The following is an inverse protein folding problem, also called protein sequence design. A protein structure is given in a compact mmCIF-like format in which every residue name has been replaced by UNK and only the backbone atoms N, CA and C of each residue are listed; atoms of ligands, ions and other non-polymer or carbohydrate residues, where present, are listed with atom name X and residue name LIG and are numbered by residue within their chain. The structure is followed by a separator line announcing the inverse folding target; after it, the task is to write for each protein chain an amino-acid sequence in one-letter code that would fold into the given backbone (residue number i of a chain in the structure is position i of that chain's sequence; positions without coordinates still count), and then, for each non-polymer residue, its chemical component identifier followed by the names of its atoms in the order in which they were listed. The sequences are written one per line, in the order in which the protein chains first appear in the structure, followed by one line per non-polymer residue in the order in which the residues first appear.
data_IF_547477839036
#
_entry.id   IF_547477839036
#
_cell.length_a   1.000
_cell.length_b   1.000
_cell.length_c   1.000
_cell.angle_alpha   90.00
_cell.angle_beta   90.00
_cell.angle_gamma   90.00
#
_symmetry.space_group_name_H-M   'P 1'
#
loop_
_entity.id
_entity.type
_entity.pdbx_description
1 polymer ?
#
# COMPACT_ATOMS: atom_id res chain seq x y z
N UNK A 1 12.92 -12.51 6.06
CA UNK A 1 13.30 -11.24 5.93
C UNK A 1 14.44 -10.99 4.40
N UNK A 2 16.18 -11.54 4.12
CA UNK A 2 16.57 -11.53 3.52
C UNK A 2 16.34 -11.50 2.21
N UNK A 3 15.49 -12.82 1.72
CA UNK A 3 15.04 -13.66 0.51
C UNK A 3 13.92 -12.10 -0.16
N UNK A 4 13.62 -11.33 0.53
CA UNK A 4 12.27 -10.19 0.05
C UNK A 4 13.20 -9.46 -0.09
N UNK A 5 14.06 -8.81 0.15
CA UNK A 5 14.95 -8.16 0.29
C UNK A 5 15.91 -8.10 -1.08
N UNK A 6 16.12 -9.22 -1.74
CA UNK A 6 17.40 -9.85 -2.12
C UNK A 6 16.37 -10.25 -3.81
N UNK A 7 14.85 -10.15 -3.10
CA UNK A 7 13.96 -9.99 -4.75
C UNK A 7 13.56 -8.47 -4.90
N UNK A 8 13.30 -7.32 -3.86
CA UNK A 8 13.61 -6.39 -4.29
C UNK A 8 14.92 -5.67 -4.94
N UNK A 9 15.53 -6.12 -4.57
CA UNK A 9 17.71 -5.71 -4.75
C UNK A 9 17.49 -5.83 -6.43
N UNK A 10 17.19 -7.66 -6.92
CA UNK A 10 17.12 -7.73 -8.27
C UNK A 10 15.80 -7.33 -8.84
N UNK A 11 14.79 -6.74 -8.45
CA UNK A 11 13.77 -6.27 -9.68
C UNK A 11 14.34 -5.34 -9.27
N UNK A 12 15.04 -4.44 -8.81
CA UNK A 12 15.75 -2.62 -8.99
C UNK A 12 17.24 -3.24 -10.09
N UNK A 13 17.75 -3.95 -9.80
CA UNK A 13 18.99 -4.21 -10.92
C UNK A 13 18.02 -4.68 -12.23
N UNK A 14 17.31 -5.67 -12.72
CA UNK A 14 16.64 -5.99 -13.59
C UNK A 14 15.97 -4.37 -14.19
N UNK A 15 15.31 -3.40 -13.68
CA UNK A 15 15.03 -1.90 -14.33
C UNK A 15 16.26 -1.32 -14.91
N UNK A 16 17.18 -1.51 -14.49
CA UNK A 16 18.47 -0.45 -14.38
C UNK A 16 19.25 -1.49 -15.76
N UNK A 17 19.19 -2.49 -15.81
CA UNK A 17 19.74 -3.39 -16.48
C UNK A 17 18.80 -3.20 -18.32
N UNK A 18 17.83 -3.50 -18.19
CA UNK A 18 17.16 -3.09 -18.81
C UNK A 18 17.11 -1.47 -20.10
N UNK A 19 17.85 -0.45 -18.99
CA UNK A 19 18.30 0.61 -19.84
C UNK A 19 19.13 0.99 -20.36
N UNK A 20 20.31 0.16 -19.91
CA UNK A 20 21.42 0.05 -20.15
C UNK A 20 21.86 -0.64 -21.88
N UNK A 21 21.03 -1.74 -22.05
CA UNK A 21 21.03 -2.59 -23.59
C UNK A 21 21.13 -1.51 -24.52
N UNK A 22 20.52 -0.72 -25.00
CA UNK A 22 20.43 -0.10 -25.76
C UNK A 22 21.33 1.45 -25.82
N UNK A 23 22.62 1.02 -25.54
CA UNK A 23 23.76 1.94 -25.16
C UNK A 23 25.08 1.65 -26.26
N UNK A 24 24.68 1.17 -27.65
CA UNK A 24 25.83 0.64 -28.55
C UNK A 24 24.88 1.07 -29.99
N UNK A 25 24.89 2.44 -30.52
CA UNK A 25 25.01 3.04 -32.07
C UNK A 25 24.41 4.21 -31.99
N UNK A 26 26.05 4.97 -32.75
CA UNK A 26 25.76 6.00 -33.00
C UNK A 26 26.16 7.63 -31.54
N UNK A 27 27.06 7.94 -32.01
CA UNK A 27 27.72 9.45 -31.47
C UNK A 27 26.69 10.72 -31.59
N UNK A 28 25.96 10.84 -31.58
CA UNK A 28 24.97 11.86 -31.78
C UNK A 28 24.95 12.58 -30.42
N UNK A 29 25.61 13.91 -30.82
CA UNK A 29 25.67 14.80 -29.28
C UNK A 29 24.15 14.82 -28.63
N UNK A 30 23.77 14.26 -27.52
CA UNK A 30 22.41 14.22 -27.51
C UNK A 30 22.43 15.40 -25.87
N UNK A 31 21.73 16.26 -26.41
CA UNK A 31 21.09 17.26 -25.41
C UNK A 31 20.24 16.23 -24.06
N UNK A 32 20.43 16.61 -22.94
CA UNK A 32 20.54 15.96 -21.58
C UNK A 32 18.63 15.46 -21.98
N UNK A 33 18.80 14.29 -21.55
CA UNK A 33 18.25 13.36 -21.36
C UNK A 33 17.07 13.38 -20.29
N UNK A 34 16.96 14.26 -19.32
CA UNK A 34 16.01 14.62 -18.59
C UNK A 34 15.50 15.68 -18.39
N UNK A 35 14.48 15.83 -19.78
CA UNK A 35 13.39 16.90 -20.01
C UNK A 35 12.69 16.50 -19.71
N UNK A 36 11.72 17.43 -18.91
CA UNK A 36 10.15 17.95 -18.65
C UNK A 36 9.31 16.89 -19.84
N UNK A 37 8.58 15.82 -19.19
CA UNK A 37 7.74 15.00 -20.61
C UNK A 37 6.06 15.02 -20.20
N UNK A 38 5.42 15.87 -19.31
CA UNK A 38 4.25 15.74 -19.00
C UNK A 38 4.04 15.80 -17.59
N UNK A 39 2.68 15.74 -17.06
CA UNK A 39 2.70 15.24 -15.66
C UNK A 39 1.16 14.91 -15.64
N UNK A 40 0.81 13.63 -14.94
CA UNK A 40 -0.44 12.86 -14.86
C UNK A 40 -0.50 12.67 -13.23
N UNK A 41 -2.31 13.26 -13.35
CA UNK A 41 -2.70 12.81 -11.79
C UNK A 41 -3.61 12.51 -11.86
N UNK A 42 -4.65 11.55 -10.27
CA UNK A 42 -5.54 10.59 -10.06
C UNK A 42 -5.83 10.28 -9.29
N UNK A 43 -7.36 9.54 -9.26
CA UNK A 43 -7.93 8.93 -8.30
C UNK A 43 -7.80 7.27 -8.42
N UNK A 44 -7.64 6.58 -7.64
CA UNK A 44 -7.61 4.96 -7.09
C UNK A 44 -8.53 4.53 -6.14
N UNK A 45 -9.54 3.62 -6.80
CA UNK A 45 -9.88 2.57 -5.62
C UNK A 45 -8.99 1.59 -5.94
N UNK A 46 -9.01 1.13 -4.32
CA UNK A 46 -8.77 0.07 -4.12
C UNK A 46 -8.99 -1.06 -3.11
N UNK A 47 -8.62 -2.23 -2.96
CA UNK A 47 -9.21 -3.38 -2.71
C UNK A 47 -8.52 -3.88 -2.74
N UNK A 48 -7.67 -5.15 -1.52
CA UNK A 48 -7.02 -5.82 -0.65
C UNK A 48 -7.15 -6.57 -0.02
N UNK A 49 -6.31 -7.74 -0.14
CA UNK A 49 -6.20 -9.20 1.18
C UNK A 49 -4.88 -9.22 2.01
N UNK A 50 -5.67 -8.55 3.13
CA UNK A 50 -4.86 -8.23 4.23
C UNK A 50 -4.68 -8.90 5.31
N UNK A 51 -3.92 -9.66 6.11
CA UNK A 51 -3.10 -10.45 6.88
C UNK A 51 -2.63 -10.12 8.19
N UNK A 52 -2.80 -10.09 9.39
CA UNK A 52 -1.91 -9.68 10.45
C UNK A 52 -1.25 -10.85 10.79
N UNK A 53 -0.40 -10.66 11.58
CA UNK A 53 0.29 -11.87 12.48
C UNK A 53 -0.79 -12.54 13.81
N UNK A 54 -0.74 -13.67 14.27
CA UNK A 54 -0.98 -13.72 15.92
C UNK A 54 -0.75 -12.53 16.83
N UNK A 55 -1.00 -12.04 17.16
CA UNK A 55 -1.41 -11.26 18.70
C UNK A 55 -2.50 -11.59 19.83
N UNK A 56 -1.72 -11.34 21.02
CA UNK A 56 -2.49 -11.01 22.21
C UNK A 56 -3.17 -9.57 22.63
N UNK A 57 -4.29 -9.32 23.36
CA UNK A 57 -4.26 -8.28 24.26
C UNK A 57 -3.74 -8.61 25.15
N UNK A 58 -3.22 -7.25 26.07
CA UNK A 58 -3.04 -7.31 27.29
C UNK A 58 -3.65 -6.34 28.04
N UNK A 59 -3.88 -6.29 29.32
CA UNK A 59 -4.16 -5.68 30.32
C UNK A 59 -3.25 -4.85 30.36
N UNK A 60 -3.92 -3.75 31.54
CA UNK A 60 -2.66 -2.45 32.05
C UNK A 60 -1.64 -3.03 32.64
N UNK A 61 -1.64 -4.42 32.85
CA UNK A 61 -0.76 -4.76 34.08
C UNK A 61 0.51 -5.99 32.86
N UNK A 62 0.01 -6.14 31.74
CA UNK A 62 0.79 -6.72 30.50
C UNK A 62 0.25 -8.20 30.69
N UNK A 63 -0.81 -8.55 31.54
CA UNK A 63 -1.10 -10.19 31.05
C UNK A 63 -2.17 -9.97 29.86
N UNK A 64 -1.97 -11.45 29.19
CA UNK A 64 -2.60 -11.81 28.42
C UNK A 64 -4.01 -11.74 28.52
N UNK A 65 -4.97 -11.21 27.75
CA UNK A 65 -6.47 -10.98 27.58
C UNK A 65 -6.79 -12.05 26.75
N UNK A 66 -7.35 -13.09 26.95
CA UNK A 66 -8.21 -14.07 25.88
C UNK A 66 -7.26 -14.70 25.33
N UNK A 67 -8.16 -15.21 24.29
CA UNK A 67 -7.17 -16.00 22.94
C UNK A 67 -6.30 -15.06 22.18
N UNK A 68 -5.64 -16.03 21.73
CA UNK A 68 -4.67 -15.27 20.19
C UNK A 68 -5.87 -14.90 18.96
N UNK A 69 -5.50 -13.73 18.86
CA UNK A 69 -6.51 -13.21 17.74
C UNK A 69 -5.59 -12.37 16.25
N UNK A 70 -6.09 -13.04 14.88
CA UNK A 70 -5.44 -12.74 13.66
C UNK A 70 -6.63 -12.05 13.28
N UNK A 71 -5.91 -11.16 11.96
CA UNK A 71 -6.85 -10.17 11.48
C UNK A 71 -6.36 -10.80 10.45
N UNK A 72 -7.63 -10.90 9.54
CA UNK A 72 -7.50 -11.58 7.90
C UNK A 72 -9.04 -10.47 7.58
N UNK A 73 -8.89 -10.44 6.04
CA UNK A 73 -10.20 -9.41 5.20
C UNK A 73 -9.86 -9.12 4.22
N UNK A 74 -10.81 -8.94 3.58
CA UNK A 74 -10.93 -7.50 2.50
C UNK A 74 -10.42 -6.43 2.99
N UNK A 75 -9.83 -5.48 2.81
CA UNK A 75 -9.92 -4.39 2.62
C UNK A 75 -10.28 -3.69 1.84
N UNK A 76 -10.49 -1.96 1.88
CA UNK A 76 -10.83 -1.16 0.61
C UNK A 76 -10.85 0.29 1.06
N UNK A 77 -10.42 0.96 0.46
CA UNK A 77 -10.29 2.51 0.34
C UNK A 77 -9.96 3.09 -0.76
N UNK A 78 -10.10 4.55 -1.17
CA UNK A 78 -9.87 5.88 -1.86
C UNK A 78 -8.14 5.96 -1.88
N UNK A 79 -7.60 6.18 -2.57
CA UNK A 79 -6.10 7.11 -2.89
C UNK A 79 -6.41 7.67 -4.25
N UNK A 80 -4.98 8.11 -4.58
CA UNK A 80 -4.59 8.98 -5.95
C UNK A 80 -3.16 9.08 -5.68
N UNK A 81 -2.31 9.50 -6.87
CA UNK A 81 -1.07 9.55 -7.31
C UNK A 81 -1.07 11.11 -8.27
N UNK A 82 0.14 11.83 -8.16
CA UNK A 82 0.39 12.69 -8.82
C UNK A 82 1.70 12.57 -9.54
N UNK A 83 1.50 12.67 -10.78
CA UNK A 83 3.63 11.86 -11.35
C UNK A 83 3.70 13.14 -12.24
N UNK A 84 5.23 13.24 -12.48
CA UNK A 84 5.55 13.99 -13.21
C UNK A 84 6.64 13.22 -14.28
N UNK A 85 6.38 13.11 -15.56
CA UNK A 85 7.31 12.62 -16.55
C UNK A 85 8.83 13.31 -16.73
N UNK A 86 10.17 12.72 -16.40
CA UNK A 86 11.08 12.85 -17.11
C UNK A 86 11.63 12.32 -17.99
N UNK A 87 12.50 12.75 -18.89
CA UNK A 87 13.24 11.90 -20.12
C UNK A 87 11.68 10.52 -20.53
N UNK A 88 12.15 9.50 -21.11
CA UNK A 88 11.63 8.28 -21.68
C UNK A 88 10.94 7.57 -21.14
N UNK A 89 11.43 7.29 -19.99
CA UNK A 89 11.17 6.14 -19.11
C UNK A 89 11.06 6.50 -17.83
N UNK A 90 11.18 7.75 -17.18
CA UNK A 90 11.19 7.66 -15.60
C UNK A 90 9.95 8.73 -15.33
N UNK A 91 9.04 8.34 -13.82
CA UNK A 91 8.67 9.57 -13.36
C UNK A 91 8.56 9.54 -11.95
N UNK A 92 8.63 10.45 -11.37
CA UNK A 92 8.46 10.99 -9.85
C UNK A 92 7.51 11.70 -9.48
N UNK A 93 6.75 11.04 -8.32
CA UNK A 93 5.49 11.71 -7.92
C UNK A 93 5.41 11.56 -6.50
N UNK A 94 4.16 12.11 -5.84
CA UNK A 94 3.84 11.70 -4.56
C UNK A 94 2.56 10.32 -4.86
N UNK A 95 1.95 9.75 -4.04
CA UNK A 95 1.26 9.04 -4.22
C UNK A 95 0.38 8.42 -2.64
N UNK A 96 -0.84 8.23 -1.88
CA UNK A 96 -1.60 8.39 -1.07
C UNK A 96 -2.75 7.40 -0.80
N UNK A 97 -2.75 7.05 0.01
CA UNK A 97 -4.44 6.49 0.11
C UNK A 97 -5.14 6.04 1.76
N UNK A 98 -6.07 5.76 1.71
CA UNK A 98 -6.64 5.31 3.03
C UNK A 98 -7.38 3.71 2.24
N UNK A 99 -6.96 2.58 3.70
CA UNK A 99 -8.06 1.97 3.53
C UNK A 99 -8.43 1.03 4.57
N UNK A 100 -9.34 0.78 4.56
CA UNK A 100 -10.39 -0.26 6.19
C UNK A 100 -10.41 -1.26 5.49
N UNK A 101 -10.23 -2.43 6.98
CA UNK A 101 -10.66 -3.48 7.15
C UNK A 101 -11.75 -3.75 8.04
N UNK A 102 -12.70 -4.16 7.86
CA UNK A 102 -14.16 -4.71 8.78
C UNK A 102 -13.57 -5.93 9.17
N UNK A 103 -14.32 -5.97 10.62
CA UNK A 103 -14.23 -7.47 11.11
C UNK A 103 -14.53 -7.75 12.04
N UNK A 104 -14.69 -9.23 12.46
CA UNK A 104 -15.75 -9.70 13.73
C UNK A 104 -14.40 -9.59 14.74
N UNK A 105 -15.47 -9.38 16.08
CA UNK A 105 -16.55 -8.71 16.27
C UNK A 105 -17.11 -7.39 15.53
N UNK A 106 -18.40 -7.24 15.21
CA UNK A 106 -19.06 -6.27 15.02
C UNK A 106 -18.65 -4.89 15.33
N UNK A 107 -18.08 -3.78 15.15
CA UNK A 107 -17.54 -2.79 15.60
C UNK A 107 -15.88 -3.00 15.43
N UNK A 108 -15.32 -3.90 14.92
CA UNK A 108 -14.11 -3.90 14.74
C UNK A 108 -13.60 -3.54 13.56
N UNK A 109 -12.45 -2.94 13.49
CA UNK A 109 -12.05 -2.35 12.08
C UNK A 109 -10.62 -2.15 12.12
N UNK A 110 -9.29 -2.19 10.98
CA UNK A 110 -8.31 -2.10 11.31
C UNK A 110 -7.83 -0.61 10.06
N UNK A 111 -7.81 0.40 10.28
CA UNK A 111 -7.72 1.31 9.08
C UNK A 111 -6.24 1.97 8.97
N UNK A 112 -6.02 1.98 7.48
CA UNK A 112 -4.36 2.60 7.30
C UNK A 112 -4.80 3.79 6.80
N UNK A 113 -3.96 5.02 6.85
CA UNK A 113 -3.87 6.08 6.47
C UNK A 113 -2.52 6.21 5.55
N UNK A 114 -2.21 6.50 4.78
CA UNK A 114 -0.20 6.26 4.09
C UNK A 114 -0.34 7.00 3.24
N UNK A 115 0.83 8.07 2.66
CA UNK A 115 1.39 8.05 1.83
C UNK A 115 3.21 8.57 1.40
N UNK A 116 3.15 8.95 0.58
CA UNK A 116 4.77 8.77 0.05
C UNK A 116 5.57 9.28 -1.12
N UNK A 117 6.57 9.36 -1.45
CA UNK A 117 7.26 9.71 -2.58
C UNK A 117 6.91 8.44 -3.66
N UNK A 118 6.93 8.70 -4.90
CA UNK A 118 6.86 7.90 -5.93
C UNK A 118 8.10 7.97 -6.35
N UNK A 119 8.59 6.53 -7.37
CA UNK A 119 9.26 6.82 -8.34
C UNK A 119 8.91 5.57 -8.42
N UNK A 120 8.96 5.63 -10.24
CA UNK A 120 8.73 4.99 -11.83
C UNK A 120 9.42 5.08 -12.39
N UNK A 121 9.59 3.50 -13.17
CA UNK A 121 10.08 2.94 -14.83
C UNK A 121 8.61 3.03 -15.24
N UNK A 122 9.02 3.57 -16.92
CA UNK A 122 7.60 3.07 -17.64
C UNK A 122 8.02 3.13 -19.00
N UNK A 123 7.24 2.12 -19.93
CA UNK A 123 7.25 2.04 -21.14
C UNK A 123 6.01 2.37 -21.88
N UNK A 124 6.12 2.65 -22.69
CA UNK A 124 4.92 2.73 -23.92
C UNK A 124 4.46 1.72 -25.18
N UNK A 125 3.61 1.19 -25.17
CA UNK A 125 2.96 -0.34 -25.82
C UNK A 125 2.01 0.01 -26.02
N UNK A 126 2.37 1.04 -27.90
CA UNK A 126 0.39 1.42 -28.22
C UNK A 126 0.19 2.38 -27.44
N UNK A 127 -1.19 2.29 -27.32
CA UNK A 127 -2.26 2.67 -26.00
C UNK A 127 -2.15 2.25 -24.86
N UNK A 128 -0.48 1.13 -24.31
CA UNK A 128 -0.55 0.53 -23.30
C UNK A 128 0.41 0.89 -22.84
N UNK A 129 0.61 1.64 -21.45
CA UNK A 129 1.64 1.69 -20.38
C UNK A 129 1.95 1.28 -19.53
N UNK A 130 2.83 0.41 -19.71
CA UNK A 130 3.50 -0.92 -18.14
C UNK A 130 4.19 0.12 -17.70
N UNK A 131 4.14 -0.21 -16.32
CA UNK A 131 4.76 0.67 -15.57
C UNK A 131 5.39 0.19 -13.75
N UNK A 132 6.57 0.14 -13.40
CA UNK A 132 6.91 -0.59 -12.49
C UNK A 132 7.95 -0.04 -11.45
N UNK A 133 7.74 0.18 -10.08
CA UNK A 133 8.76 1.28 -9.38
C UNK A 133 8.16 0.98 -7.82
N UNK A 134 8.19 1.98 -6.86
CA UNK A 134 7.98 1.57 -5.49
C UNK A 134 7.48 2.96 -5.15
N UNK A 135 7.17 3.33 -3.86
CA UNK A 135 6.63 4.44 -3.00
C UNK A 135 7.27 4.23 -1.26
N UNK A 136 8.28 5.27 -1.17
CA UNK A 136 8.62 5.51 -0.07
C UNK A 136 8.18 6.70 0.62
N UNK A 137 7.44 6.10 2.04
CA UNK A 137 6.30 6.80 2.94
C UNK A 137 6.08 6.86 4.19
N UNK A 138 5.40 7.11 4.41
CA UNK A 138 4.77 6.93 5.70
C UNK A 138 3.48 7.45 6.34
N UNK A 139 3.02 6.78 7.45
CA UNK A 139 1.30 6.88 7.78
C UNK A 139 1.39 6.40 8.95
N UNK A 140 -0.24 6.48 9.01
CA UNK A 140 -0.70 6.22 10.46
C UNK A 140 -1.53 4.10 10.35
N UNK A 141 -1.81 3.99 11.35
CA UNK A 141 -2.19 2.40 11.53
C UNK A 141 -3.33 2.69 12.97
N UNK A 142 -4.41 2.70 12.47
CA UNK A 142 -5.40 2.16 13.82
C UNK A 142 -6.23 1.03 13.70
N UNK A 143 -5.95 0.75 15.00
CA UNK A 143 -7.02 -0.92 15.15
C UNK A 143 -8.03 -0.46 16.10
N UNK A 144 -8.80 -0.86 15.78
CA UNK A 144 -9.99 -0.74 16.97
C UNK A 144 -10.82 -2.26 17.17
N UNK A 145 -10.69 -3.00 18.17
CA UNK A 145 -11.42 -4.36 18.35
C UNK A 145 -12.19 -4.24 19.53
N UNK A 146 -13.47 -4.65 19.44
CA UNK A 146 -14.09 -4.91 20.13
C UNK A 146 -14.11 -6.23 20.90
N UNK A 147 -13.81 -6.08 22.50
CA UNK A 147 -13.22 -7.50 22.92
C UNK A 147 -14.55 -7.58 23.67
N UNK A 148 -15.50 -9.04 23.42
CA UNK A 148 -16.60 -9.93 23.97
C UNK A 148 -15.61 -10.55 25.51
N UNK A 149 -16.22 -10.11 26.10
CA UNK A 149 -15.51 -10.72 27.41
C UNK A 149 -16.69 -12.27 28.11
N UNK A 150 -17.12 -12.52 27.24
CA UNK A 150 -18.43 -13.98 27.02
C UNK A 150 -19.54 -13.09 28.67
N UNK A 151 -20.37 -13.78 28.42
CA UNK A 151 -21.12 -13.40 29.43
C UNK A 151 -21.40 -14.12 30.85
N UNK A 152 -21.49 -12.89 31.63
CA UNK A 152 -20.92 -13.04 33.31
C UNK A 152 -22.47 -13.44 33.43
N UNK A 153 -22.97 -14.45 33.93
CA UNK A 153 -24.30 -14.85 35.15
C UNK A 153 -23.83 -14.41 36.39
N UNK A 154 -24.83 -13.24 36.84
CA UNK A 154 -24.39 -12.96 37.80
C UNK A 154 -25.74 -13.56 38.71
N UNK A 155 -25.80 -14.32 39.88
CA UNK A 155 -26.74 -15.11 40.43
C UNK A 155 -28.31 -14.38 40.60
N UNK A 156 -28.49 -12.95 39.93
CA UNK A 156 -29.70 -12.42 40.11
C UNK A 156 -30.28 -12.55 38.33
N UNK A 157 -29.95 -12.57 37.41
CA UNK A 157 -30.60 -12.91 36.44
C UNK A 157 -30.32 -11.74 35.44
N UNK A 158 -29.49 -10.66 35.91
CA UNK A 158 -29.17 -9.75 35.28
C UNK A 158 -27.53 -10.37 34.58
N UNK A 159 -27.70 -10.18 32.90
CA UNK A 159 -26.43 -9.83 31.79
C UNK A 159 -25.87 -8.37 31.74
N UNK A 160 -24.87 -8.61 32.42
CA UNK A 160 -23.65 -7.62 32.45
C UNK A 160 -22.81 -7.51 30.93
N UNK A 161 -23.56 -7.09 29.78
CA UNK A 161 -22.49 -7.17 28.86
C UNK A 161 -20.98 -6.34 29.07
N UNK A 162 -20.41 -6.75 29.60
CA UNK A 162 -19.17 -6.17 29.67
C UNK A 162 -18.11 -6.19 28.28
N UNK A 163 -18.31 -4.98 27.17
CA UNK A 163 -17.98 -4.89 26.44
C UNK A 163 -16.25 -4.12 26.90
N UNK A 164 -15.00 -4.42 25.84
CA UNK A 164 -14.32 -3.70 25.96
C UNK A 164 -13.73 -3.60 24.96
N UNK A 165 -13.54 -2.13 25.20
CA UNK A 165 -12.69 -1.47 23.17
C UNK A 165 -11.23 -1.77 23.57
N UNK A 166 -10.51 -2.37 22.78
CA UNK A 166 -9.25 -1.99 22.36
C UNK A 166 -8.63 -1.06 21.22
N UNK A 167 -8.26 -0.02 21.71
CA UNK A 167 -7.53 0.94 20.70
C UNK A 167 -6.22 1.22 20.45
N UNK A 168 -5.52 0.77 19.19
CA UNK A 168 -4.43 1.23 18.98
C UNK A 168 -3.73 2.18 17.89
N UNK A 169 -3.22 3.02 18.26
CA UNK A 169 -3.16 4.40 17.09
C UNK A 169 -1.08 4.26 16.93
N UNK A 170 -0.53 3.95 16.22
CA UNK A 170 0.97 4.14 15.60
C UNK A 170 1.19 4.69 14.24
N UNK A 171 2.42 5.43 14.46
CA UNK A 171 2.82 5.76 13.00
C UNK A 171 3.62 4.34 12.28
N UNK A 172 3.69 4.46 11.26
CA UNK A 172 4.86 3.54 10.54
C UNK A 172 5.53 4.38 9.58
N UNK A 173 6.92 3.84 8.74
CA UNK A 173 7.30 4.25 7.67
C UNK A 173 7.29 2.65 6.57
N UNK A 174 7.03 2.76 5.58
CA UNK A 174 6.77 1.79 4.31
C UNK A 174 7.30 2.23 3.18
N UNK A 175 7.87 1.13 2.51
CA UNK A 175 8.05 0.84 1.47
C UNK A 175 7.19 -0.11 0.28
N UNK A 176 6.52 0.46 -0.74
CA UNK A 176 5.66 -0.05 -1.28
C UNK A 176 6.00 -0.45 -2.95
N UNK A 177 6.69 -1.73 -3.07
CA UNK A 177 6.80 -2.04 -4.48
C UNK A 177 5.43 -2.16 -4.96
N UNK A 178 5.53 -1.83 -6.54
CA UNK A 178 4.36 -1.56 -7.30
C UNK A 178 4.44 -2.30 -8.87
N UNK A 179 3.74 -2.58 -9.55
CA UNK A 179 4.09 -2.85 -11.06
C UNK A 179 2.26 -2.34 -11.49
N UNK A 180 2.00 -2.01 -12.75
CA UNK A 180 0.62 -1.69 -12.99
C UNK A 180 0.41 -1.51 -15.08
N UNK A 181 -0.19 -1.13 -15.23
CA UNK A 181 -0.73 -0.81 -16.92
C UNK A 181 -1.59 0.10 -16.42
N UNK A 182 -1.10 0.93 -17.51
CA UNK A 182 -1.83 2.15 -18.04
C UNK A 182 -2.46 2.01 -19.20
N UNK A 183 -4.29 2.31 -19.08
CA UNK A 183 -4.78 2.25 -20.82
C UNK A 183 -5.31 3.84 -21.33
N UNK A 184 -4.74 4.21 -22.10
CA UNK A 184 -4.97 5.73 -22.78
C UNK A 184 -6.23 5.64 -23.55
N UNK A 185 -7.12 5.76 -22.72
CA UNK A 185 -8.86 6.12 -23.54
C UNK A 185 -8.67 7.31 -24.23
N UNK A 186 -7.98 8.32 -24.00
CA UNK A 186 -8.01 9.96 -25.03
C UNK A 186 -6.24 10.34 -24.56
N UNK A 187 -6.15 11.45 -25.19
CA UNK A 187 -4.61 12.06 -25.25
C UNK A 187 -4.57 12.84 -23.63
N UNK A 188 -5.47 12.87 -23.23
CA UNK A 188 -5.49 13.23 -21.98
C UNK A 188 -6.22 11.87 -20.27
N UNK A 189 -6.83 11.32 -20.57
CA UNK A 189 -7.59 10.36 -19.78
C UNK A 189 -6.88 9.12 -19.81
N UNK A 190 -6.67 8.14 -19.29
CA UNK A 190 -6.20 7.21 -18.72
C UNK A 190 -6.69 6.01 -18.00
N UNK A 191 -7.12 4.93 -17.82
CA UNK A 191 -7.37 3.77 -17.05
C UNK A 191 -6.47 3.75 -16.70
N UNK A 192 -5.71 3.41 -15.09
CA UNK A 192 -5.05 2.59 -14.25
C UNK A 192 -5.51 1.38 -13.78
N UNK A 193 -4.78 0.64 -13.80
CA UNK A 193 -4.30 -0.74 -12.97
C UNK A 193 -3.28 -0.84 -12.41
N UNK A 194 -3.17 -1.26 -10.34
CA UNK A 194 -2.10 -1.28 -10.23
C UNK A 194 -2.10 -2.88 -8.83
N UNK A 195 -0.93 -3.19 -8.70
CA UNK A 195 -0.50 -3.86 -7.90
C UNK A 195 0.30 -3.33 -6.78
N UNK A 196 0.34 -3.66 -5.61
CA UNK A 196 1.19 -3.23 -4.40
C UNK A 196 1.59 -4.28 -3.71
N UNK A 197 2.72 -4.07 -2.65
CA UNK A 197 2.64 -4.66 -1.48
C UNK A 197 3.27 -3.64 -0.53
N UNK A 198 2.18 -3.20 0.17
CA UNK A 198 3.02 -2.27 1.89
C UNK A 198 4.12 -3.48 2.42
N UNK A 199 5.02 -3.02 2.50
CA UNK A 199 6.17 -3.74 3.69
C UNK A 199 6.69 -2.14 4.64
N UNK A 200 5.79 -2.78 6.21
CA UNK A 200 6.47 -1.92 6.86
C UNK A 200 7.79 -1.99 7.47
N UNK A 201 8.34 -0.83 7.37
CA UNK A 201 9.87 -0.92 8.08
C UNK A 201 10.35 -0.22 9.13
N UNK A 202 9.37 0.45 9.87
CA UNK A 202 9.92 0.54 11.53
C UNK A 202 9.06 -0.19 12.42
N UNK A 203 7.78 -0.32 12.38
CA UNK A 203 7.15 -0.93 13.26
C UNK A 203 6.86 -2.72 13.14
N UNK A 204 7.31 -3.57 13.48
CA UNK A 204 6.47 -4.87 13.25
C UNK A 204 5.33 -5.17 14.34
N UNK A 205 4.47 -4.30 14.43
CA UNK A 205 3.73 -4.85 15.37
C UNK A 205 2.75 -5.80 14.95
N UNK A 206 2.83 -7.23 15.77
CA UNK A 206 1.92 -7.96 15.37
C UNK A 206 0.39 -8.12 14.63
N UNK A 207 -0.11 -6.88 15.35
CA UNK A 207 -1.40 -6.55 14.59
C UNK A 207 -1.13 -5.85 13.06
N UNK A 208 -0.08 -5.80 12.86
CA UNK A 208 -0.22 -4.89 11.16
C UNK A 208 -0.37 -5.90 10.51
N UNK A 209 -2.05 -5.60 9.57
CA UNK A 209 -2.24 -6.72 8.74
C UNK A 209 -1.76 -5.94 7.17
N UNK A 210 -0.92 -6.90 6.82
CA UNK A 210 -0.25 -6.40 5.56
C UNK A 210 -0.58 -7.78 4.49
N UNK A 211 -0.55 -7.37 2.76
CA UNK A 211 -1.19 -8.14 1.99
C UNK A 211 -1.41 -7.35 0.73
N UNK A 212 -1.54 -8.36 -0.71
CA UNK A 212 -1.41 -7.41 -1.68
C UNK A 212 -2.71 -6.67 -1.76
N UNK A 213 -2.66 -5.32 -2.76
CA UNK A 213 -3.71 -4.86 -3.01
C UNK A 213 -3.85 -4.07 -4.42
N UNK A 214 -4.94 -4.27 -4.84
CA UNK A 214 -5.80 -4.11 -6.48
C UNK A 214 -5.82 -2.64 -6.44
N UNK A 215 -5.49 -1.92 -7.07
CA UNK A 215 -5.89 -0.24 -7.75
C UNK A 215 -6.23 -0.29 -8.93
N UNK A 216 -7.89 0.47 -9.07
CA UNK A 216 -8.06 0.72 -10.07
C UNK A 216 -8.62 2.58 -10.56
N UNK A 217 -8.63 3.14 -11.37
CA UNK A 217 -8.79 4.27 -11.22
C UNK A 217 -8.61 4.86 -12.92
N UNK A 218 -8.45 6.13 -12.42
CA UNK A 218 -8.65 7.09 -13.70
C UNK A 218 -7.47 8.05 -13.50
N UNK A 219 -6.72 8.63 -14.60
CA UNK A 219 -5.60 9.02 -14.54
C UNK A 219 -5.50 10.11 -15.26
N UNK A 220 -5.08 11.62 -14.99
CA UNK A 220 -5.63 12.65 -15.95
C UNK A 220 -4.34 13.55 -16.08
N UNK A 221 -3.75 13.68 -17.77
CA UNK A 221 -2.59 14.08 -17.91
C UNK A 221 -2.13 14.84 -19.08
N UNK A 222 -1.43 15.54 -19.25
CA UNK A 222 -1.28 16.29 -20.62
C UNK A 222 0.40 15.63 -20.56
#
# INVERSE_FOLDING_TARGET
MKRILLLLVAIVFITLNISAVDADSVVVKKRSSMAYNGYQGGMMFNVGYVQSREFQFQDNNGLPLGQSHRLSGASMGLGGALRVGFGKYFRVGIEGYVSTLKYQPQGSSAKIGWGGLLLDSHWHIKKFTIFTGGVIGGGSYTHITMIDKGESFSENDYVVENQYVSYRHYPFLAVVPFVGMEYSLTQRISVVAKIDYMLNVTNWADDYAAGPRFFVGFMFGR
#
